data_IF_062612250582
#
_entry.id   IF_062612250582
#
_cell.length_a   1.000
_cell.length_b   1.000
_cell.length_c   1.000
_cell.angle_alpha   90.00
_cell.angle_beta   90.00
_cell.angle_gamma   90.00
#
_symmetry.space_group_name_H-M   'P 1'
#
loop_
_entity.id
_entity.type
_entity.pdbx_description
1 polymer ?
#
# COMPACT_ATOMS: atom_id res chain seq x y z
N UNK A 1 23.33 -12.79 12.48
CA UNK A 1 23.05 -12.91 10.79
C UNK A 1 22.69 -11.68 10.18
N UNK A 2 22.79 -11.66 9.39
CA UNK A 2 22.59 -10.28 8.35
C UNK A 2 21.53 -10.80 7.23
N UNK A 3 20.11 -10.05 7.03
CA UNK A 3 19.42 -10.09 6.21
C UNK A 3 19.22 -8.99 5.26
N UNK A 4 18.66 -9.25 4.13
CA UNK A 4 18.78 -7.83 2.92
C UNK A 4 17.40 -8.53 2.81
N UNK A 5 15.88 -6.99 2.68
CA UNK A 5 15.08 -6.79 1.72
C UNK A 5 14.45 -6.15 1.44
N UNK A 6 13.56 -6.02 0.59
CA UNK A 6 13.23 -4.82 0.17
C UNK A 6 12.28 -3.93 1.00
N UNK A 7 11.77 -2.86 0.85
CA UNK A 7 10.86 -2.44 1.97
C UNK A 7 9.06 -2.70 1.50
N UNK A 8 8.62 -2.87 2.31
CA UNK A 8 7.10 -3.33 2.38
C UNK A 8 7.38 -4.75 1.89
N UNK A 9 8.25 -5.44 1.88
CA UNK A 9 8.31 -6.81 1.66
C UNK A 9 8.60 -7.83 3.12
N UNK A 10 7.64 -8.82 3.31
CA UNK A 10 7.57 -9.47 3.97
C UNK A 10 9.35 -10.56 4.30
N UNK A 11 9.76 -10.37 5.67
CA UNK A 11 10.23 -11.14 5.77
C UNK A 11 10.08 -12.45 7.11
N UNK A 12 9.64 -13.74 6.62
CA UNK A 12 9.05 -14.91 7.56
C UNK A 12 10.44 -15.46 8.17
N UNK A 13 10.73 -15.35 9.50
CA UNK A 13 11.46 -16.13 10.14
C UNK A 13 10.72 -17.06 11.19
N UNK A 14 11.29 -18.19 10.43
CA UNK A 14 11.15 -19.84 11.22
C UNK A 14 12.15 -20.34 12.62
N UNK A 15 11.73 -20.29 13.61
CA UNK A 15 12.94 -20.61 14.43
C UNK A 15 13.36 -22.39 14.30
N UNK A 16 14.26 -22.49 14.24
CA UNK A 16 14.37 -24.50 14.06
C UNK A 16 14.46 -24.76 15.76
N UNK A 17 14.62 -23.75 16.89
CA UNK A 17 14.52 -24.05 18.26
C UNK A 17 12.70 -24.25 19.00
N UNK A 18 12.63 -25.26 19.55
CA UNK A 18 10.68 -25.10 21.10
C UNK A 18 11.27 -24.50 22.52
N UNK A 19 10.08 -23.54 22.69
CA UNK A 19 10.69 -23.24 23.88
C UNK A 19 9.66 -22.93 24.64
N UNK A 20 9.12 -22.29 26.02
CA UNK A 20 8.01 -22.26 26.76
C UNK A 20 7.38 -20.97 26.38
N UNK A 21 8.53 -20.13 25.81
CA UNK A 21 8.25 -18.49 25.26
C UNK A 21 8.83 -18.04 24.37
N UNK A 22 8.45 -16.97 23.54
CA UNK A 22 8.94 -16.47 22.46
C UNK A 22 9.16 -15.01 22.63
N UNK A 23 9.89 -14.16 22.03
CA UNK A 23 10.28 -13.04 22.34
C UNK A 23 11.22 -12.02 20.86
N UNK A 24 9.90 -11.20 19.82
CA UNK A 24 11.13 -10.49 19.15
C UNK A 24 10.72 -9.22 19.54
N UNK A 25 12.05 -8.74 19.50
CA UNK A 25 12.04 -7.42 19.57
C UNK A 25 13.25 -6.52 18.75
N UNK A 26 12.38 -5.47 18.57
CA UNK A 26 13.15 -4.86 17.38
C UNK A 26 13.10 -2.95 17.69
N UNK A 27 14.49 -3.23 16.95
CA UNK A 27 14.40 -1.26 17.22
C UNK A 27 15.97 -1.19 15.57
N UNK A 28 15.48 -0.02 15.23
CA UNK A 28 15.90 0.62 14.02
C UNK A 28 17.67 1.26 14.70
N UNK A 29 18.80 0.45 14.10
CA UNK A 29 20.06 1.31 13.68
C UNK A 29 19.95 2.64 13.61
N UNK A 30 20.67 4.37 14.31
CA UNK A 30 20.25 5.05 13.92
C UNK A 30 21.86 5.42 14.41
N UNK A 31 22.43 6.27 13.70
CA UNK A 31 23.83 6.99 14.27
C UNK A 31 23.75 7.81 15.18
N UNK A 32 23.00 7.87 16.39
CA UNK A 32 22.72 9.08 16.74
C UNK A 32 22.09 9.14 18.56
N UNK A 33 21.84 7.76 18.70
CA UNK A 33 21.04 7.79 19.96
C UNK A 33 20.72 6.20 20.92
N UNK A 34 20.61 6.23 21.82
CA UNK A 34 20.44 4.68 22.50
C UNK A 34 18.90 4.08 22.05
N UNK A 35 19.22 3.08 20.97
CA UNK A 35 17.76 2.88 20.24
C UNK A 35 17.21 1.83 21.65
N UNK A 36 16.25 2.09 22.02
CA UNK A 36 14.71 1.22 22.85
C UNK A 36 14.36 0.18 21.38
N UNK A 37 14.70 -1.28 22.64
CA UNK A 37 14.01 -2.56 21.56
C UNK A 37 12.42 -2.59 21.85
N UNK A 38 11.84 -2.61 21.31
CA UNK A 38 10.18 -2.61 20.93
C UNK A 38 9.77 -3.94 20.73
N UNK A 39 9.00 -4.62 22.08
CA UNK A 39 8.38 -5.63 21.98
C UNK A 39 7.47 -5.61 20.54
N UNK A 40 8.05 -6.65 19.06
CA UNK A 40 7.14 -6.77 18.13
C UNK A 40 5.85 -8.26 18.07
N UNK A 41 6.83 -9.17 18.59
CA UNK A 41 5.58 -10.21 18.73
C UNK A 41 6.27 -11.09 19.97
N UNK A 42 5.28 -12.09 20.50
CA UNK A 42 5.73 -13.36 21.21
C UNK A 42 5.05 -14.72 20.53
N UNK A 43 4.88 -14.62 19.40
CA UNK A 43 4.93 -15.99 18.45
C UNK A 43 6.28 -16.58 18.28
N UNK A 44 6.26 -17.64 17.52
CA UNK A 44 7.52 -18.86 17.61
C UNK A 44 7.74 -18.02 16.16
N UNK A 45 6.93 -17.63 15.27
CA UNK A 45 7.36 -17.29 13.95
C UNK A 45 6.74 -15.90 14.09
N UNK A 46 7.78 -15.11 13.35
CA UNK A 46 7.62 -13.83 12.84
C UNK A 46 7.91 -13.28 11.64
N UNK A 47 6.67 -12.05 11.03
CA UNK A 47 7.09 -11.77 9.72
C UNK A 47 7.38 -9.89 10.15
N UNK A 48 8.77 -9.42 9.59
CA UNK A 48 9.40 -8.35 9.93
C UNK A 48 9.06 -7.71 8.10
N UNK A 49 8.17 -6.51 8.07
CA UNK A 49 7.75 -5.77 7.11
C UNK A 49 8.14 -4.62 7.63
N UNK A 50 8.90 -3.49 6.79
CA UNK A 50 8.98 -2.17 6.90
C UNK A 50 9.30 -0.61 5.87
N UNK A 51 8.26 0.16 6.02
CA UNK A 51 7.80 1.07 5.21
C UNK A 51 9.15 2.21 4.74
N UNK A 52 9.65 1.97 6.03
CA UNK A 52 11.26 2.69 5.66
C UNK A 52 12.56 2.01 5.15
N UNK A 53 13.47 2.41 4.29
CA UNK A 53 14.69 1.75 4.17
C UNK A 53 15.40 1.87 5.19
N UNK A 54 16.87 1.25 6.14
CA UNK A 54 17.72 1.62 6.73
C UNK A 54 18.09 0.31 7.39
N UNK A 55 18.78 0.24 8.37
CA UNK A 55 19.14 -0.69 9.25
C UNK A 55 18.60 -1.19 10.57
N UNK A 56 17.93 -2.19 10.71
CA UNK A 56 16.86 -2.48 11.82
C UNK A 56 17.67 -3.83 12.49
N UNK A 57 17.55 -3.74 13.80
CA UNK A 57 18.07 -4.72 14.97
C UNK A 57 17.20 -5.21 15.27
N UNK A 58 17.01 -7.11 15.15
CA UNK A 58 16.28 -7.91 15.64
C UNK A 58 16.81 -9.24 16.48
N UNK A 59 16.27 -8.78 17.52
CA UNK A 59 16.55 -9.98 18.88
C UNK A 59 15.28 -10.73 18.67
N UNK A 60 15.97 -11.81 18.83
CA UNK A 60 14.73 -13.31 19.20
C UNK A 60 15.39 -13.34 20.40
N UNK A 61 14.14 -14.01 21.37
CA UNK A 61 14.13 -14.17 22.57
C UNK A 61 13.93 -16.15 22.99
N UNK A 62 14.18 -17.01 22.79
CA UNK A 62 13.28 -18.60 23.57
C UNK A 62 13.93 -18.34 24.84
N UNK A 63 12.53 -18.51 25.74
CA UNK A 63 12.65 -18.71 27.35
C UNK A 63 12.20 -20.09 27.55
N UNK A 64 13.63 -21.03 28.03
CA UNK A 64 13.21 -22.04 28.64
C UNK A 64 13.68 -22.27 29.74
N UNK A 65 13.14 -23.47 31.12
CA UNK A 65 13.40 -23.07 32.10
C UNK A 65 14.46 -22.62 32.96
N UNK A 66 15.76 -23.62 31.94
CA UNK A 66 17.03 -23.01 32.97
C UNK A 66 18.20 -21.63 32.40
N UNK A 67 17.90 -21.39 31.22
CA UNK A 67 18.37 -20.01 30.01
C UNK A 67 18.21 -19.77 28.91
N UNK A 68 17.79 -18.38 28.84
CA UNK A 68 17.35 -17.60 27.86
C UNK A 68 18.23 -18.13 26.74
N UNK A 69 18.10 -18.53 25.37
CA UNK A 69 19.08 -18.49 24.33
C UNK A 69 18.45 -16.55 23.41
N UNK A 70 19.62 -16.23 23.35
CA UNK A 70 19.01 -15.19 22.97
C UNK A 70 19.72 -15.18 21.02
N UNK A 71 19.13 -14.69 20.14
CA UNK A 71 19.58 -14.58 18.80
C UNK A 71 19.44 -13.23 18.34
N UNK A 72 20.28 -12.13 17.78
CA UNK A 72 20.42 -11.44 17.41
C UNK A 72 20.92 -11.22 15.68
N UNK A 73 19.61 -10.52 15.18
CA UNK A 73 19.81 -10.26 13.38
C UNK A 73 19.89 -8.83 13.02
N UNK A 74 20.32 -8.57 12.00
CA UNK A 74 20.45 -7.38 11.55
C UNK A 74 19.93 -7.60 9.19
N UNK A 75 18.88 -6.78 9.92
CA UNK A 75 17.92 -6.59 8.81
C UNK A 75 18.56 -4.92 7.99
N UNK A 76 19.18 -5.25 6.69
CA UNK A 76 19.24 -4.31 5.98
C UNK A 76 17.84 -4.49 4.87
N UNK A 77 17.21 -3.30 5.08
CA UNK A 77 16.05 -2.56 4.14
C UNK A 77 16.50 -1.83 3.27
N UNK A 78 16.06 -2.03 1.93
CA UNK A 78 16.48 -1.80 0.88
C UNK A 78 15.74 -0.80 0.20
N UNK A 79 15.24 0.23 -0.70
CA UNK A 79 14.65 0.68 -1.55
C UNK A 79 14.39 -0.49 -2.72
N UNK A 80 13.32 -0.81 -2.85
CA UNK A 80 12.58 -1.43 -4.05
C UNK A 80 13.53 -1.51 -5.40
N UNK A 81 13.64 -2.30 -6.11
CA UNK A 81 14.24 -2.23 -7.27
C UNK A 81 13.40 -2.14 -8.63
N UNK A 82 11.70 -2.67 -8.47
CA UNK A 82 10.65 -1.82 -9.17
C UNK A 82 10.14 -0.78 -9.36
N UNK A 83 10.57 0.12 -10.67
CA UNK A 83 9.68 1.17 -10.70
C UNK A 83 8.33 1.18 -10.70
N UNK A 84 7.53 1.68 -9.57
CA UNK A 84 6.36 1.59 -9.34
C UNK A 84 5.62 2.92 -10.16
N UNK A 85 4.55 2.74 -11.05
CA UNK A 85 3.59 3.84 -11.83
C UNK A 85 3.24 4.83 -10.59
N UNK A 86 3.18 6.28 -10.67
CA UNK A 86 2.85 7.18 -9.51
C UNK A 86 1.08 7.46 -10.17
N UNK A 87 0.59 6.53 -10.81
CA UNK A 87 -0.20 7.02 -11.64
C UNK A 87 -1.73 5.64 -11.30
N UNK A 88 -2.92 5.80 -11.47
CA UNK A 88 -3.77 4.64 -11.36
C UNK A 88 -3.09 4.03 -12.34
N UNK A 89 -3.04 1.87 -12.45
CA UNK A 89 -2.86 1.18 -13.36
C UNK A 89 -4.19 0.47 -13.26
N UNK A 90 -4.80 0.55 -12.62
CA UNK A 90 -6.48 -0.35 -12.57
C UNK A 90 -7.53 -0.05 -12.27
N UNK A 91 -8.80 0.22 -13.33
CA UNK A 91 -9.85 0.35 -12.59
C UNK A 91 -10.75 -1.03 -12.53
N UNK A 92 -11.19 -0.92 -11.11
CA UNK A 92 -12.13 -2.52 -10.83
C UNK A 92 -12.80 -2.38 -11.18
N UNK A 93 -13.62 -0.86 -10.97
CA UNK A 93 -15.53 -0.86 -11.21
C UNK A 93 -15.30 0.65 -11.44
N UNK A 94 -16.41 0.56 -12.83
CA UNK A 94 -17.10 2.07 -13.15
C UNK A 94 -18.43 1.57 -13.10
N UNK A 95 -18.96 2.67 -12.08
CA UNK A 95 -20.49 2.30 -12.07
C UNK A 95 -21.10 3.59 -12.53
N UNK A 96 -21.26 4.88 -13.34
CA UNK A 96 -22.37 5.89 -13.17
C UNK A 96 -23.33 6.19 -13.10
N UNK A 97 -24.20 7.07 -12.50
CA UNK A 97 -25.58 6.90 -12.55
C UNK A 97 -25.74 7.83 -13.26
N UNK A 98 -27.25 7.73 -13.90
CA UNK A 98 -27.76 8.76 -14.33
C UNK A 98 -27.45 9.82 -14.22
N UNK A 99 -26.67 10.36 -15.47
CA UNK A 99 -26.15 11.44 -15.90
C UNK A 99 -26.06 12.25 -16.52
N UNK A 100 -25.62 13.65 -17.12
CA UNK A 100 -25.15 14.34 -18.47
C UNK A 100 -23.39 13.68 -18.44
N UNK A 101 -23.46 13.58 -19.58
CA UNK A 101 -21.97 12.87 -20.63
C UNK A 101 -21.86 11.71 -19.61
N UNK A 102 -23.12 10.75 -19.47
CA UNK A 102 -22.95 9.48 -19.04
C UNK A 102 -22.50 8.13 -20.09
N UNK A 103 -23.21 8.58 -21.32
CA UNK A 103 -22.91 7.43 -22.21
C UNK A 103 -21.74 8.06 -23.36
N UNK A 104 -20.84 9.75 -23.15
CA UNK A 104 -19.68 9.97 -23.62
C UNK A 104 -18.80 9.96 -23.12
N UNK A 105 -18.08 10.16 -22.10
CA UNK A 105 -17.54 9.65 -21.23
C UNK A 105 -17.15 9.06 -19.82
N UNK A 106 -16.66 7.96 -20.64
CA UNK A 106 -16.51 7.28 -21.65
C UNK A 106 -17.26 7.29 -22.55
N UNK A 107 -17.22 7.04 -24.02
CA UNK A 107 -18.49 6.61 -24.65
C UNK A 107 -18.88 4.72 -24.74
N UNK A 108 -20.04 5.06 -24.78
CA UNK A 108 -20.75 3.78 -24.28
C UNK A 108 -21.35 3.53 -25.92
N UNK A 109 -21.03 1.73 -26.28
CA UNK A 109 -21.28 1.64 -27.66
C UNK A 109 -22.05 0.33 -27.24
N UNK A 110 -23.26 -0.08 -28.30
CA UNK A 110 -23.90 -0.86 -28.11
C UNK A 110 -22.93 -2.87 -28.34
N UNK A 111 -22.77 -3.58 -26.60
CA UNK A 111 -21.92 -4.48 -26.53
C UNK A 111 -21.02 -4.42 -25.70
N UNK A 112 -20.95 -3.13 -25.14
CA UNK A 112 -20.29 -2.86 -24.00
C UNK A 112 -20.56 -3.84 -22.94
N UNK A 113 -19.45 -4.46 -22.01
CA UNK A 113 -19.62 -5.13 -20.69
C UNK A 113 -18.82 -4.29 -19.69
N UNK A 114 -19.15 -4.24 -18.51
CA UNK A 114 -18.40 -3.73 -17.76
C UNK A 114 -16.77 -3.67 -17.75
N UNK A 115 -16.45 -4.74 -18.07
CA UNK A 115 -15.07 -4.94 -18.06
C UNK A 115 -14.42 -3.99 -19.50
N UNK A 116 -15.11 -4.19 -20.68
CA UNK A 116 -14.81 -2.87 -21.82
C UNK A 116 -15.31 -1.65 -21.82
N UNK A 117 -15.95 -1.07 -20.36
CA UNK A 117 -15.98 -0.09 -19.94
C UNK A 117 -14.57 0.48 -18.48
N UNK A 118 -14.88 -0.24 -18.09
CA UNK A 118 -13.76 0.00 -17.00
C UNK A 118 -11.94 0.14 -18.21
N UNK A 119 -11.78 -0.80 -19.02
CA UNK A 119 -11.13 -0.20 -20.05
C UNK A 119 -10.94 0.90 -20.52
N UNK A 120 -12.23 1.34 -20.86
CA UNK A 120 -11.92 2.79 -21.77
C UNK A 120 -11.99 3.46 -20.61
N UNK A 121 -12.43 3.71 -19.17
CA UNK A 121 -12.46 4.66 -18.22
C UNK A 121 -10.30 4.27 -17.74
N UNK A 122 -9.88 3.40 -17.79
CA UNK A 122 -8.26 3.25 -17.92
C UNK A 122 -7.49 4.06 -18.74
N UNK A 123 -8.19 3.49 -20.16
CA UNK A 123 -7.52 4.64 -21.32
C UNK A 123 -7.51 6.08 -20.96
N UNK A 124 -8.85 6.35 -20.58
CA UNK A 124 -9.30 8.00 -20.34
C UNK A 124 -8.59 8.66 -18.85
N UNK A 125 -7.71 8.06 -18.00
CA UNK A 125 -7.87 8.26 -16.46
C UNK A 125 -5.74 7.99 -16.21
N UNK A 126 -6.02 6.47 -16.66
CA UNK A 126 -5.22 5.90 -16.26
C UNK A 126 -3.88 6.09 -16.58
N UNK A 127 -2.61 5.71 -16.27
CA UNK A 127 -1.07 5.91 -16.84
C UNK A 127 -0.40 7.10 -16.85
N UNK A 128 -0.91 8.35 -16.05
CA UNK A 128 -0.88 9.38 -16.50
C UNK A 128 -1.35 10.49 -17.91
N UNK A 129 -2.24 9.70 -18.17
CA UNK A 129 -3.48 10.19 -19.08
C UNK A 129 -3.77 11.80 -18.40
N UNK A 130 -4.65 12.38 -19.12
CA UNK A 130 -5.25 13.86 -18.44
C UNK A 130 -6.67 13.69 -19.37
N UNK A 131 -7.39 12.90 -19.40
CA UNK A 131 -8.59 12.09 -19.82
C UNK A 131 -9.82 13.13 -18.15
N UNK A 132 -11.01 12.66 -19.00
CA UNK A 132 -11.90 12.78 -18.13
C UNK A 132 -12.57 11.87 -18.16
N UNK A 133 -13.68 11.17 -17.00
CA UNK A 133 -14.99 10.46 -16.99
C UNK A 133 -16.19 11.01 -16.16
N UNK A 134 -17.35 10.75 -16.45
CA UNK A 134 -18.31 11.30 -15.51
C UNK A 134 -19.03 9.96 -14.72
N UNK A 135 -19.18 10.63 -13.68
CA UNK A 135 -19.55 9.41 -12.44
C UNK A 135 -21.34 9.99 -12.70
N UNK A 136 -21.58 10.93 -13.89
CA UNK A 136 -22.87 11.44 -13.19
C UNK A 136 -23.42 11.79 -12.04
N UNK A 137 -24.75 11.60 -12.13
CA UNK A 137 -25.34 11.92 -9.93
C UNK A 137 -25.01 10.97 -9.31
N UNK A 138 -25.71 11.26 -8.16
CA UNK A 138 -25.48 11.13 -6.99
C UNK A 138 -25.66 9.20 -7.23
N UNK A 139 -24.58 8.94 -6.81
CA UNK A 139 -24.43 7.19 -6.19
C UNK A 139 -23.62 6.94 -7.49
N UNK A 140 -23.41 7.40 -8.73
CA UNK A 140 -22.08 6.77 -9.42
C UNK A 140 -20.40 7.12 -9.01
N UNK A 141 -19.84 6.22 -9.14
CA UNK A 141 -18.14 5.51 -8.86
C UNK A 141 -17.57 5.30 -9.94
N UNK A 142 -16.44 5.33 -8.77
CA UNK A 142 -15.27 4.41 -10.23
C UNK A 142 -14.77 3.96 -8.93
N UNK A 143 -13.83 2.85 -9.29
CA UNK A 143 -13.29 1.93 -8.13
C UNK A 143 -11.61 1.66 -9.26
N UNK A 144 -10.95 2.33 -8.57
CA UNK A 144 -9.27 2.58 -9.12
C UNK A 144 -8.53 1.92 -8.39
N UNK A 145 -6.93 1.46 -8.75
CA UNK A 145 -5.76 0.92 -8.02
C UNK A 145 -4.34 1.55 -8.56
N UNK A 146 -3.53 0.98 -7.90
CA UNK A 146 -2.12 1.45 -8.11
C UNK A 146 -1.68 -0.24 -8.18
N UNK A 147 -0.19 0.19 -8.96
CA UNK A 147 0.52 -1.35 -8.86
C UNK A 147 1.14 -2.01 -7.56
N UNK A 148 0.78 -1.11 -6.81
CA UNK A 148 1.57 -0.36 -5.54
C UNK A 148 0.75 -0.34 -4.45
N UNK A 149 0.83 -0.71 -3.04
CA UNK A 149 0.21 0.68 -1.97
C UNK A 149 0.80 1.30 -1.64
N UNK A 150 -0.29 2.55 -1.50
CA UNK A 150 -0.05 4.14 -1.25
C UNK A 150 0.60 4.14 0.04
N UNK A 151 1.87 4.56 0.07
CA UNK A 151 2.14 4.99 1.64
C UNK A 151 1.35 6.13 2.25
N UNK A 152 1.15 5.99 3.39
CA UNK A 152 0.83 7.10 4.46
C UNK A 152 1.87 7.52 5.27
N UNK A 153 1.83 8.78 4.80
CA UNK A 153 3.25 9.52 5.19
C UNK A 153 2.66 11.32 5.99
N UNK A 154 2.85 11.09 7.80
CA UNK A 154 2.79 11.98 7.84
C UNK A 154 2.82 13.25 7.91
N UNK A 155 2.08 14.42 7.37
CA UNK A 155 2.38 15.24 7.16
C UNK A 155 2.23 15.92 5.93
N UNK A 156 2.71 14.66 4.64
CA UNK A 156 2.93 15.15 3.45
C UNK A 156 0.96 14.49 2.52
N UNK A 157 0.86 15.13 1.50
CA UNK A 157 0.13 14.36 0.73
C UNK A 157 0.26 12.70 -0.04
N UNK A 158 -0.49 11.66 0.20
CA UNK A 158 -0.12 10.81 -0.47
C UNK A 158 -0.47 10.49 -1.71
N UNK A 159 -1.55 10.99 -2.10
CA UNK A 159 -2.33 11.28 -3.47
C UNK A 159 -2.59 12.27 -4.26
N UNK A 160 -3.24 12.48 -5.04
CA UNK A 160 -3.69 14.02 -5.91
C UNK A 160 -4.77 13.29 -6.98
N UNK A 161 -6.36 14.06 -6.34
CA UNK A 161 -7.66 13.81 -7.74
C UNK A 161 -7.67 15.25 -8.39
N UNK A 162 -7.89 15.20 -9.00
CA UNK A 162 -8.15 15.93 -10.30
C UNK A 162 -9.51 16.21 -10.80
N UNK A 163 -10.35 17.14 -10.35
CA UNK A 163 -11.78 17.56 -10.62
C UNK A 163 -11.93 18.38 -11.48
N UNK A 164 -13.08 18.29 -12.11
CA UNK A 164 -13.54 19.23 -13.48
C UNK A 164 -14.44 20.34 -12.81
N UNK A 165 -13.58 21.11 -11.62
CA UNK A 165 -14.19 22.17 -11.07
C UNK A 165 -14.13 23.82 -11.98
N UNK A 166 -15.22 23.92 -12.32
CA UNK A 166 -14.84 25.18 -12.93
C UNK A 166 -15.96 26.59 -12.00
N UNK A 167 -15.63 27.69 -12.53
CA UNK A 167 -16.41 28.98 -12.15
C UNK A 167 -17.61 28.90 -12.53
N UNK A 168 -18.69 29.09 -11.47
CA UNK A 168 -19.79 28.53 -11.30
C UNK A 168 -20.08 26.96 -11.15
N UNK A 169 -19.35 26.40 -11.13
CA UNK A 169 -19.89 24.83 -10.83
C UNK A 169 -18.46 24.31 -9.68
N UNK A 170 -19.30 23.46 -8.73
CA UNK A 170 -17.58 22.80 -7.99
C UNK A 170 -17.32 21.03 -8.28
N UNK A 171 -18.45 20.48 -8.78
CA UNK A 171 -18.80 19.67 -9.22
C UNK A 171 -18.04 18.61 -7.98
N UNK A 172 -18.58 18.68 -6.53
CA UNK A 172 -18.24 17.39 -5.87
C UNK A 172 -17.93 15.81 -5.74
N UNK A 173 -17.02 15.76 -5.10
CA UNK A 173 -16.69 13.90 -5.07
C UNK A 173 -16.60 13.78 -3.61
N UNK A 174 -16.95 12.54 -3.20
CA UNK A 174 -16.39 11.95 -2.45
C UNK A 174 -15.18 11.04 -2.52
N UNK A 175 -14.17 11.29 -1.72
CA UNK A 175 -12.84 10.22 -1.71
C UNK A 175 -13.30 9.06 -0.65
N UNK A 176 -12.92 7.79 -0.84
CA UNK A 176 -13.03 6.58 -0.42
C UNK A 176 -11.47 6.31 -0.25
N UNK A 177 -11.10 5.89 0.15
CA UNK A 177 -9.66 4.72 0.77
C UNK A 177 -10.06 3.20 1.41
N UNK A 178 -9.68 2.20 0.40
CA UNK A 178 -9.90 0.89 0.94
C UNK A 178 -8.65 0.65 1.30
N UNK A 179 -8.26 -0.32 2.82
CA UNK A 179 -7.19 -1.36 2.96
C UNK A 179 -7.22 -2.85 1.91
N UNK A 180 -6.44 -3.16 1.50
CA UNK A 180 -6.37 -4.37 0.37
C UNK A 180 -5.93 -5.62 1.84
#
# INVERSE_FOLDING_TARGET
DTYVVERMKGLTLHPGFTGERYEWALSYESDSVSVTDSIVATTRDYTFVASETGTYRLRFQIYDAANPITHLMRIVVRKEEVAYSPYITKVYEYRPAPGQFVNTMPSYEEGDTQETMNAKVLEAIGNGKKGMITLGAYGGYVIVGFDHTIQNVEGEKDFRIVGNAFTGSSEPGIIMVAYD
#
